data_IF_274148166792
#
_entry.id   IF_274148166792
#
_cell.length_a   1.000
_cell.length_b   1.000
_cell.length_c   1.000
_cell.angle_alpha   90.00
_cell.angle_beta   90.00
_cell.angle_gamma   90.00
#
_symmetry.space_group_name_H-M   'P 1'
#
loop_
_entity.id
_entity.type
_entity.pdbx_description
1 polymer ?
#
# COMPACT_ATOMS: atom_id res chain seq x y z
N UNK A 1 -50.19 4.55 -8.73
CA UNK A 1 -48.65 4.86 -8.08
C UNK A 1 -48.61 3.77 -7.78
N UNK A 2 -47.05 4.01 -9.40
CA UNK A 2 -46.56 2.42 -9.40
C UNK A 2 -45.59 2.23 -8.20
N UNK A 3 -45.61 1.05 -7.38
CA UNK A 3 -44.45 0.79 -6.41
C UNK A 3 -43.10 0.79 -7.23
N UNK A 4 -42.52 1.27 -6.60
CA UNK A 4 -40.62 1.30 -7.66
C UNK A 4 -40.05 -0.18 -6.75
N UNK A 5 -40.30 -1.14 -7.23
CA UNK A 5 -39.42 -2.46 -7.03
C UNK A 5 -37.54 -1.81 -7.30
N UNK A 6 -37.14 -1.90 -6.16
CA UNK A 6 -35.76 -2.09 -6.63
C UNK A 6 -35.52 -3.15 -5.94
N UNK A 7 -35.14 -4.25 -7.01
CA UNK A 7 -35.05 -5.52 -6.89
C UNK A 7 -33.50 -5.59 -5.63
N UNK A 8 -33.49 -6.31 -4.77
CA UNK A 8 -32.66 -6.56 -3.96
C UNK A 8 -32.33 -8.04 -4.43
N UNK A 9 -30.65 -7.97 -5.14
CA UNK A 9 -30.13 -8.73 -5.36
C UNK A 9 -29.61 -9.67 -4.47
N UNK A 10 -30.03 -10.97 -3.44
CA UNK A 10 -29.31 -11.23 -2.72
C UNK A 10 -28.19 -12.49 -3.49
N UNK A 11 -27.30 -12.08 -3.22
CA UNK A 11 -25.74 -12.44 -3.73
C UNK A 11 -25.52 -13.47 -2.48
N UNK A 12 -25.28 -14.57 -2.88
CA UNK A 12 -24.41 -15.36 -1.72
C UNK A 12 -22.93 -14.85 -1.47
N UNK A 13 -22.95 -14.59 -0.33
CA UNK A 13 -21.85 -13.62 0.16
C UNK A 13 -20.33 -14.73 -0.24
N UNK A 14 -20.61 -16.72 -0.35
CA UNK A 14 -19.69 -17.05 -0.85
C UNK A 14 -19.11 -17.21 -2.45
N UNK A 15 -20.33 -17.18 -3.07
CA UNK A 15 -20.14 -17.20 -4.28
C UNK A 15 -19.57 -15.10 -4.57
N UNK A 16 -19.85 -14.90 -4.16
CA UNK A 16 -19.22 -13.32 -4.61
C UNK A 16 -17.36 -13.47 -3.78
N UNK A 17 -17.42 -13.60 -2.74
CA UNK A 17 -15.88 -14.22 -2.08
C UNK A 17 -15.16 -14.80 -3.38
N UNK A 18 -15.54 -16.33 -3.64
CA UNK A 18 -14.87 -16.99 -4.85
C UNK A 18 -14.82 -16.21 -6.35
N UNK A 19 -15.94 -15.35 -6.51
CA UNK A 19 -15.59 -14.63 -8.00
C UNK A 19 -14.62 -13.64 -7.38
N UNK A 20 -14.49 -13.09 -6.63
CA UNK A 20 -13.29 -11.70 -6.00
C UNK A 20 -11.97 -12.65 -5.99
N UNK A 21 -12.02 -13.94 -5.47
CA UNK A 21 -10.75 -14.43 -5.18
C UNK A 21 -10.13 -14.63 -6.71
N UNK A 22 -10.90 -15.18 -7.63
CA UNK A 22 -10.15 -15.85 -9.03
C UNK A 22 -9.75 -14.85 -9.82
N UNK A 23 -10.68 -13.06 -9.54
CA UNK A 23 -10.57 -12.11 -10.51
C UNK A 23 -8.85 -11.55 -9.71
N UNK A 24 -8.59 -11.87 -8.79
CA UNK A 24 -7.14 -11.45 -7.73
C UNK A 24 -6.27 -12.72 -7.93
N UNK A 25 -6.85 -13.45 -8.18
CA UNK A 25 -5.65 -14.50 -8.90
C UNK A 25 -5.10 -14.54 -10.37
N UNK A 26 -6.32 -14.20 -11.07
CA UNK A 26 -5.94 -13.55 -12.54
C UNK A 26 -5.08 -12.14 -12.51
N UNK A 27 -5.81 -11.55 -11.96
CA UNK A 27 -4.46 -10.06 -11.79
C UNK A 27 -3.13 -10.37 -11.40
N UNK A 28 -2.69 -11.00 -10.39
CA UNK A 28 -1.56 -11.67 -10.20
C UNK A 28 -0.68 -12.41 -11.23
N UNK A 29 -1.39 -13.45 -11.85
CA UNK A 29 -0.63 -14.12 -13.04
C UNK A 29 -0.53 -13.19 -13.97
N UNK A 30 -1.54 -11.85 -14.08
CA UNK A 30 -1.18 -11.34 -15.52
C UNK A 30 -0.05 -10.15 -14.81
N UNK A 31 0.07 -9.86 -13.74
CA UNK A 31 1.38 -9.25 -13.09
C UNK A 31 2.69 -9.72 -13.39
N UNK A 32 2.55 -11.04 -13.14
CA UNK A 32 3.69 -11.83 -13.21
C UNK A 32 4.13 -12.03 -14.62
N UNK A 33 3.24 -12.19 -15.42
CA UNK A 33 3.31 -12.38 -16.77
C UNK A 33 4.33 -10.78 -17.21
N UNK A 34 3.74 -9.99 -17.16
CA UNK A 34 4.59 -8.63 -17.94
C UNK A 34 5.08 -8.08 -17.13
N UNK A 35 5.60 -8.88 -15.97
CA UNK A 35 6.82 -8.21 -14.83
C UNK A 35 8.09 -9.56 -14.91
N UNK A 36 7.73 -10.71 -15.72
CA UNK A 36 8.60 -11.79 -15.82
C UNK A 36 10.37 -11.65 -14.74
N UNK A 37 10.55 -10.66 -15.65
CA UNK A 37 12.51 -9.90 -15.61
C UNK A 37 12.51 -9.60 -13.96
N UNK A 38 11.63 -9.15 -13.18
CA UNK A 38 11.47 -8.36 -11.75
C UNK A 38 12.03 -9.88 -10.53
N UNK A 39 12.16 -11.44 -11.01
CA UNK A 39 12.72 -12.59 -10.82
C UNK A 39 14.14 -12.45 -10.96
N UNK A 40 14.94 -11.85 -12.11
CA UNK A 40 15.97 -11.66 -12.24
C UNK A 40 16.60 -9.91 -11.79
N UNK A 41 15.86 -9.12 -10.52
CA UNK A 41 16.08 -7.76 -10.73
C UNK A 41 15.90 -6.92 -11.20
N UNK A 42 15.42 -7.21 -12.48
CA UNK A 42 14.50 -5.90 -13.32
C UNK A 42 13.57 -4.75 -13.11
N UNK A 43 13.40 -3.94 -13.46
CA UNK A 43 12.40 -2.94 -13.34
C UNK A 43 11.35 -3.26 -13.38
N UNK A 44 9.91 -3.13 -13.38
CA UNK A 44 8.88 -3.77 -14.45
C UNK A 44 8.31 -2.53 -15.69
N UNK A 45 8.37 -3.73 -16.78
CA UNK A 45 8.26 -2.84 -17.81
C UNK A 45 6.70 -2.73 -17.64
N UNK A 46 5.63 -2.97 -17.31
CA UNK A 46 4.25 -2.52 -17.74
C UNK A 46 4.09 -2.40 -16.31
N UNK A 47 3.55 -1.21 -15.76
CA UNK A 47 2.98 -0.61 -14.86
C UNK A 47 0.98 -0.95 -14.64
N UNK A 48 0.42 -1.88 -14.77
CA UNK A 48 -0.75 -1.88 -13.85
C UNK A 48 -1.71 -0.78 -13.38
N UNK A 49 -2.70 -0.27 -13.67
CA UNK A 49 -3.52 1.34 -12.81
C UNK A 49 -2.85 0.49 -11.19
N UNK A 50 -3.59 -0.53 -10.93
CA UNK A 50 -3.24 -0.47 -9.05
C UNK A 50 -1.85 -0.84 -8.63
N UNK A 51 -0.81 -1.01 -9.69
CA UNK A 51 0.32 -0.97 -9.44
C UNK A 51 1.54 0.06 -9.45
N UNK A 52 -0.01 1.13 -10.45
CA UNK A 52 1.05 2.62 -10.57
C UNK A 52 0.75 3.48 -9.08
N UNK A 53 2.28 2.71 -8.36
CA UNK A 53 2.44 3.91 -7.10
C UNK A 53 3.16 5.29 -7.44
N UNK A 54 2.31 6.28 -7.18
CA UNK A 54 2.91 7.29 -7.21
C UNK A 54 3.67 7.89 -5.81
N UNK A 55 4.54 8.38 -6.47
CA UNK A 55 5.82 8.83 -5.08
C UNK A 55 5.77 10.88 -5.09
N UNK A 56 5.50 11.10 -4.09
CA UNK A 56 5.70 12.39 -3.91
C UNK A 56 6.97 12.78 -3.08
N UNK A 57 7.89 13.87 -3.38
CA UNK A 57 8.94 14.45 -2.25
C UNK A 57 8.41 15.67 -1.41
N UNK A 58 8.07 15.50 0.13
CA UNK A 58 7.73 16.68 0.85
C UNK A 58 8.80 17.67 1.59
N UNK A 59 8.34 18.87 2.17
CA UNK A 59 8.98 19.52 3.13
C UNK A 59 10.12 19.33 2.90
N UNK A 60 10.83 19.54 1.42
CA UNK A 60 12.44 19.47 1.13
C UNK A 60 13.09 18.65 1.37
N UNK A 61 12.62 17.12 1.07
CA UNK A 61 12.65 15.99 1.45
C UNK A 61 12.68 15.34 2.85
N UNK A 62 11.89 16.18 3.87
CA UNK A 62 11.80 15.27 5.03
C UNK A 62 10.63 14.21 4.97
N UNK A 63 9.27 14.27 4.28
CA UNK A 63 8.77 13.16 3.86
C UNK A 63 8.82 12.63 2.64
N UNK A 64 8.45 11.88 2.52
CA UNK A 64 8.54 11.08 1.35
C UNK A 64 6.76 10.38 1.27
N UNK A 65 5.92 10.86 0.34
CA UNK A 65 4.37 10.32 -0.07
C UNK A 65 4.86 9.36 -1.29
N UNK A 66 3.59 8.26 -0.64
CA UNK A 66 3.38 7.11 -1.61
C UNK A 66 1.78 6.91 -1.60
N UNK A 67 1.26 6.64 -2.68
CA UNK A 67 0.12 6.70 -3.16
C UNK A 67 -0.34 5.28 -4.02
N UNK A 68 -0.94 4.79 -3.19
CA UNK A 68 -1.00 3.20 -3.97
C UNK A 68 -2.73 2.93 -3.93
N UNK A 69 -3.38 2.67 -5.58
CA UNK A 69 -4.27 2.84 -5.43
C UNK A 69 -5.26 1.30 -5.33
N UNK A 70 -4.82 0.96 -3.73
CA UNK A 70 -5.05 -0.57 -4.10
C UNK A 70 -4.97 -0.39 -1.99
N UNK A 71 -5.13 -1.27 -1.11
CA UNK A 71 -4.76 -1.63 0.19
C UNK A 71 -4.64 -3.09 0.37
N UNK A 72 -3.50 -3.97 1.54
CA UNK A 72 -3.31 -4.62 1.50
C UNK A 72 -3.86 -5.50 2.22
N UNK A 73 -3.72 -7.37 2.24
CA UNK A 73 -4.59 -7.93 2.47
C UNK A 73 -4.60 -8.59 3.68
N UNK A 74 -5.66 -8.82 4.71
CA UNK A 74 -5.12 -9.44 5.93
C UNK A 74 -4.31 -10.28 6.19
N UNK A 75 -3.76 -10.41 7.24
CA UNK A 75 -2.66 -11.28 7.70
C UNK A 75 -2.71 -13.04 7.44
N UNK A 76 -3.81 -13.24 7.74
CA UNK A 76 -4.38 -14.61 7.49
C UNK A 76 -4.90 -15.05 5.99
N UNK A 77 -4.94 -14.48 5.40
CA UNK A 77 -5.68 -14.60 3.76
C UNK A 77 -4.11 -14.48 2.68
N UNK A 78 -3.56 -13.74 3.38
CA UNK A 78 -2.58 -13.46 2.04
C UNK A 78 -1.48 -14.58 1.70
N UNK A 79 -1.22 -13.80 0.48
CA UNK A 79 -0.62 -15.39 -0.43
C UNK A 79 1.00 -14.39 -0.53
N UNK A 80 2.17 -15.49 -1.05
CA UNK A 80 3.14 -14.62 -1.01
C UNK A 80 3.59 -13.71 -2.08
N UNK A 81 2.75 -14.55 -3.08
CA UNK A 81 2.51 -13.45 -4.23
C UNK A 81 1.97 -12.05 -4.29
N UNK A 82 1.26 -12.23 -3.33
CA UNK A 82 0.59 -10.49 -3.64
C UNK A 82 1.44 -10.40 -1.98
N UNK A 83 2.36 -10.75 -1.21
CA UNK A 83 3.31 -9.40 -0.44
C UNK A 83 4.64 -9.37 -0.94
N UNK A 84 4.66 -10.03 -2.06
CA UNK A 84 6.03 -10.03 -3.33
C UNK A 84 5.30 -8.60 -4.18
N UNK A 85 4.34 -8.29 -4.13
CA UNK A 85 3.84 -7.65 -5.46
C UNK A 85 3.60 -6.21 -4.17
N UNK A 86 3.13 -6.11 -3.21
CA UNK A 86 3.64 -4.80 -2.34
C UNK A 86 4.96 -4.04 -2.41
N UNK A 87 5.78 -5.19 -2.15
CA UNK A 87 7.06 -5.25 -1.96
C UNK A 87 7.81 -4.58 -3.68
N UNK A 88 7.27 -5.51 -4.00
CA UNK A 88 8.27 -4.92 -5.35
C UNK A 88 7.66 -3.14 -5.59
N UNK A 89 6.36 -2.92 -5.85
CA UNK A 89 5.79 -1.73 -6.39
C UNK A 89 6.50 -0.88 -4.99
N UNK A 90 6.38 -1.31 -4.06
CA UNK A 90 6.86 0.17 -3.12
C UNK A 90 8.82 -0.03 -3.50
N UNK A 91 9.10 -1.18 -3.75
CA UNK A 91 10.39 -0.84 -3.85
C UNK A 91 10.92 -0.02 -5.06
N UNK A 92 10.43 -0.65 -6.23
CA UNK A 92 10.65 0.32 -7.45
C UNK A 92 10.33 1.66 -7.52
N UNK A 93 8.53 1.79 -6.83
CA UNK A 93 8.60 3.97 -6.58
C UNK A 93 10.17 4.12 -6.48
N UNK A 94 10.35 3.92 -4.54
CA UNK A 94 11.77 4.68 -4.04
C UNK A 94 12.44 4.36 -4.66
N UNK A 95 13.10 3.49 -5.59
CA UNK A 95 14.62 3.29 -6.49
C UNK A 95 14.47 4.69 -7.02
N UNK A 96 13.76 4.96 -8.06
CA UNK A 96 13.50 6.23 -8.35
C UNK A 96 14.04 7.84 -7.68
N UNK A 97 13.66 7.43 -6.17
CA UNK A 97 13.74 9.33 -5.63
C UNK A 97 15.01 8.63 -4.52
N UNK A 98 15.52 7.13 -4.29
CA UNK A 98 16.52 7.22 -3.63
C UNK A 98 17.51 8.42 -3.58
N UNK A 99 18.63 8.84 -4.25
CA UNK A 99 19.41 9.66 -4.46
C UNK A 99 19.19 11.43 -4.08
N UNK A 100 17.44 11.67 -4.10
CA UNK A 100 17.07 12.72 -3.56
C UNK A 100 16.39 13.07 -2.05
N UNK A 101 16.65 12.00 -1.29
CA UNK A 101 16.38 11.50 0.13
C UNK A 101 17.37 10.93 1.04
N UNK A 102 17.60 11.63 2.24
CA UNK A 102 18.29 10.59 3.46
C UNK A 102 17.64 10.45 4.60
N UNK A 103 17.94 9.50 5.28
CA UNK A 103 17.32 8.73 6.07
C UNK A 103 18.25 8.12 7.17
N UNK A 104 18.81 8.79 8.18
CA UNK A 104 19.23 7.28 9.11
C UNK A 104 18.17 6.72 10.20
N UNK A 105 16.53 7.17 9.85
CA UNK A 105 15.51 6.28 10.47
C UNK A 105 14.43 6.98 10.89
N UNK A 106 13.52 6.36 10.40
CA UNK A 106 12.40 6.69 9.80
C UNK A 106 10.46 6.27 11.07
N UNK A 107 9.91 7.53 10.76
CA UNK A 107 8.56 7.14 11.00
C UNK A 107 7.76 6.79 9.82
N UNK A 108 7.05 5.70 9.48
CA UNK A 108 6.28 5.28 8.83
C UNK A 108 4.79 5.32 8.98
N UNK A 109 3.83 6.01 8.56
CA UNK A 109 2.67 6.34 8.96
C UNK A 109 1.70 6.00 7.75
N UNK A 110 0.87 4.88 8.30
CA UNK A 110 -0.19 4.04 6.75
C UNK A 110 -1.31 5.08 6.84
N UNK A 111 -2.17 5.77 5.86
CA UNK A 111 -3.59 5.88 6.07
C UNK A 111 -4.00 5.45 5.07
N UNK A 112 -5.01 4.38 5.59
CA UNK A 112 -5.57 3.65 4.92
C UNK A 112 -7.32 4.03 4.49
N UNK A 113 -8.04 4.16 2.97
CA UNK A 113 -8.96 4.43 2.75
C UNK A 113 -9.95 2.86 2.48
N UNK A 114 -10.89 2.93 3.13
CA UNK A 114 -11.35 1.62 2.68
C UNK A 114 -12.77 1.52 2.00
N UNK A 115 -13.61 0.99 1.53
CA UNK A 115 -14.78 0.96 1.26
C UNK A 115 -15.82 -0.01 2.40
N UNK A 116 -15.12 0.06 3.23
CA UNK A 116 -16.22 -0.38 4.50
C UNK A 116 -15.87 0.71 5.87
N UNK A 117 -17.30 0.57 6.46
CA UNK A 117 -17.34 1.07 7.85
C UNK A 117 -16.68 0.79 9.15
N UNK A 118 -16.83 -0.78 9.20
CA UNK A 118 -15.99 -1.62 10.15
C UNK A 118 -15.24 -2.40 10.04
N UNK A 119 -13.99 -2.08 9.50
CA UNK A 119 -12.74 -2.92 9.42
C UNK A 119 -11.69 -2.71 10.78
N UNK A 120 -11.33 -4.05 11.03
CA UNK A 120 -10.18 -4.18 11.66
C UNK A 120 -8.47 -4.22 10.87
N UNK A 121 -8.04 -2.96 11.26
CA UNK A 121 -7.03 -2.30 10.38
C UNK A 121 -5.71 -2.73 10.86
N UNK A 122 -5.60 -3.26 12.51
CA UNK A 122 -4.72 -4.13 12.96
C UNK A 122 -4.29 -5.25 12.04
N UNK A 123 -5.33 -5.53 11.48
CA UNK A 123 -4.76 -7.13 10.89
C UNK A 123 -4.47 -7.04 9.35
N UNK A 124 -4.26 -6.23 8.99
CA UNK A 124 -3.24 -5.69 7.82
C UNK A 124 -2.00 -6.26 7.39
N UNK A 125 -1.65 -6.90 6.75
CA UNK A 125 -0.32 -6.92 6.31
C UNK A 125 0.71 -5.58 5.74
N UNK A 126 1.12 -5.26 6.57
CA UNK A 126 1.94 -3.76 6.65
C UNK A 126 3.57 -4.12 6.28
N UNK A 127 3.82 -5.60 6.89
CA UNK A 127 5.29 -6.02 7.20
C UNK A 127 5.82 -5.45 4.92
N UNK A 128 5.05 -6.31 4.23
CA UNK A 128 5.40 -6.08 2.43
C UNK A 128 6.19 -4.59 2.09
N UNK A 129 5.50 -3.23 2.84
CA UNK A 129 5.19 -2.07 2.83
C UNK A 129 6.97 -1.84 3.20
N UNK A 130 7.40 -1.95 4.58
CA UNK A 130 8.32 -1.95 5.14
C UNK A 130 9.83 -2.45 4.69
N UNK A 131 9.21 -4.41 3.94
CA UNK A 131 10.28 -4.53 3.63
C UNK A 131 10.65 -4.00 1.97
N UNK A 132 9.35 -3.41 1.37
CA UNK A 132 9.71 -2.67 0.55
C UNK A 132 10.69 -1.45 0.50
N UNK A 133 10.56 -0.94 1.46
CA UNK A 133 10.82 0.66 1.82
C UNK A 133 12.80 0.07 2.20
N UNK A 134 13.15 -0.89 3.01
CA UNK A 134 14.18 -1.69 2.94
C UNK A 134 15.27 -1.81 1.80
N UNK A 135 14.12 -2.81 0.89
CA UNK A 135 14.98 -3.00 -0.51
C UNK A 135 15.01 -1.85 -1.48
N UNK A 136 14.21 -0.65 -1.34
CA UNK A 136 14.51 0.64 -1.66
C UNK A 136 16.17 1.30 -1.32
N UNK A 137 16.53 0.31 -0.23
CA UNK A 137 17.62 1.34 0.36
C UNK A 137 17.64 2.73 1.06
N UNK A 138 16.33 3.04 1.26
CA UNK A 138 16.00 4.37 2.00
C UNK A 138 16.28 4.20 3.73
N UNK A 139 16.18 2.80 3.72
CA UNK A 139 16.68 2.49 5.31
C UNK A 139 17.70 1.38 5.06
N UNK A 140 18.28 1.43 6.37
CA UNK A 140 20.06 0.38 5.97
C UNK A 140 18.54 -1.29 6.70
N UNK A 141 17.50 -1.43 7.64
CA UNK A 141 16.78 -2.31 7.95
C UNK A 141 15.99 -1.94 8.56
N UNK A 142 14.83 -3.09 8.74
CA UNK A 142 13.82 -2.99 9.10
C UNK A 142 13.50 -3.30 10.80
N UNK A 143 14.89 -3.18 11.62
CA UNK A 143 15.04 -3.60 12.96
C UNK A 143 14.27 -2.32 13.71
N UNK A 144 14.04 -2.10 14.81
CA UNK A 144 13.35 -1.00 16.01
C UNK A 144 14.63 0.16 16.07
N UNK A 145 15.72 -0.14 15.30
CA UNK A 145 16.49 0.80 15.17
C UNK A 145 16.18 2.10 13.80
N UNK A 146 15.47 1.47 13.23
CA UNK A 146 15.85 2.11 11.58
C UNK A 146 14.16 2.60 11.54
N UNK A 147 13.12 2.10 12.15
CA UNK A 147 11.93 1.59 11.36
C UNK A 147 10.77 2.32 12.87
N UNK A 148 9.85 2.40 12.87
CA UNK A 148 9.24 2.76 13.91
C UNK A 148 7.51 2.99 12.96
N UNK A 149 6.76 2.63 13.40
CA UNK A 149 5.38 2.96 12.52
C UNK A 149 3.79 3.07 13.06
N UNK A 150 3.18 3.57 12.52
CA UNK A 150 1.54 3.69 12.87
C UNK A 150 1.06 4.01 11.38
N UNK A 151 -0.29 3.52 12.36
CA UNK A 151 -1.78 3.24 10.68
C UNK A 151 -2.86 4.24 11.68
N UNK A 152 -3.93 4.80 10.03
CA UNK A 152 -5.13 5.25 10.48
C UNK A 152 -5.46 4.55 9.35
N UNK A 153 -7.02 4.92 9.48
CA UNK A 153 -8.52 4.38 8.47
C UNK A 153 -9.32 5.19 8.25
N UNK A 154 -9.85 5.64 7.22
CA UNK A 154 -10.95 6.31 7.07
C UNK A 154 -11.74 5.52 6.09
N UNK A 155 -13.30 5.89 6.06
CA UNK A 155 -13.85 5.40 5.16
C UNK A 155 -14.03 6.28 3.08
N UNK A 156 -14.08 5.25 2.33
CA UNK A 156 -14.15 5.48 0.88
C UNK A 156 -14.05 4.81 0.41
N UNK A 157 -15.12 5.29 -0.93
CA UNK A 157 -15.33 4.79 -1.98
C UNK A 157 -14.62 4.15 -2.87
N UNK A 158 -13.37 4.68 -2.88
CA UNK A 158 -12.20 4.94 -3.62
C UNK A 158 -10.96 4.68 -2.95
N UNK A 159 -11.12 3.51 -2.53
CA UNK A 159 -9.99 2.92 -2.03
C UNK A 159 -8.38 2.84 -2.60
N UNK A 160 -7.61 3.66 -1.47
CA UNK A 160 -6.30 3.50 -1.51
C UNK A 160 -5.26 3.68 -0.25
N UNK A 161 -4.47 3.61 -0.18
CA UNK A 161 -3.26 3.25 1.15
C UNK A 161 -2.44 4.85 0.67
N UNK A 162 -2.09 5.38 1.45
CA UNK A 162 -1.20 6.41 1.46
C UNK A 162 0.05 5.86 2.63
N UNK A 163 1.20 5.99 2.48
CA UNK A 163 2.26 5.60 2.91
C UNK A 163 3.28 6.97 3.21
N UNK A 164 3.07 7.26 4.43
CA UNK A 164 4.41 8.59 4.84
C UNK A 164 5.22 8.22 5.08
N UNK A 165 6.77 8.08 4.25
CA UNK A 165 7.86 8.25 5.21
C UNK A 165 8.42 9.09 6.07
N UNK A 166 8.63 9.12 6.76
CA UNK A 166 8.59 10.95 7.10
C UNK A 166 10.09 10.33 8.49
N UNK A 167 10.57 11.51 7.92
CA UNK A 167 12.27 11.50 8.87
C UNK A 167 11.75 11.79 10.42
N UNK A 168 12.34 10.88 11.10
CA UNK A 168 12.51 10.28 12.62
C UNK A 168 12.19 11.73 13.61
N UNK A 169 13.41 12.32 13.28
CA UNK A 169 13.80 13.74 13.88
C UNK A 169 12.62 14.77 13.97
N UNK A 170 11.67 14.58 13.26
CA UNK A 170 10.47 15.58 12.74
C UNK A 170 8.77 14.89 12.45
N UNK A 171 9.24 13.98 13.00
CA UNK A 171 7.58 13.12 13.09
C UNK A 171 6.89 13.05 13.76
N UNK A 172 6.97 13.82 14.61
CA UNK A 172 5.64 14.37 15.62
C UNK A 172 4.81 15.75 14.90
N UNK A 173 5.87 16.62 14.72
CA UNK A 173 5.03 17.53 14.21
C UNK A 173 4.65 17.40 12.66
N UNK A 174 5.18 16.73 11.89
CA UNK A 174 4.58 15.89 10.66
C UNK A 174 3.70 15.19 10.92
N UNK A 175 3.80 14.33 11.84
CA UNK A 175 2.33 13.31 12.08
C UNK A 175 1.07 14.25 12.37
N UNK A 176 1.44 14.85 12.90
CA UNK A 176 -0.04 15.83 13.37
C UNK A 176 -0.39 16.70 12.52
N UNK A 177 0.73 17.37 11.47
CA UNK A 177 -0.11 17.89 9.96
C UNK A 177 -0.89 16.77 9.03
N UNK A 178 -0.41 15.99 8.96
CA UNK A 178 -1.01 14.67 8.04
C UNK A 178 -2.08 14.20 8.83
N UNK A 179 -2.31 14.16 10.59
CA UNK A 179 -3.47 13.60 10.89
C UNK A 179 -4.50 14.60 10.57
N UNK A 180 -4.61 15.78 10.78
CA UNK A 180 -5.24 17.35 10.42
C UNK A 180 -5.57 17.56 9.06
N UNK A 181 -4.76 16.87 7.69
CA UNK A 181 -5.00 17.20 6.15
C UNK A 181 -6.05 16.32 6.11
N UNK A 182 -7.40 17.16 5.34
CA UNK A 182 -8.92 16.18 5.11
C UNK A 182 -8.54 15.44 4.08
#
# INVERSE_FOLDING_TARGET
MEKKMIGKVEVEAKHLLNAYSAVEKARMELYWALNYQIKAGGEPNNILPPDNVKVEILDSGEIVKLTVMNYPARFKTIKDKEKERWINNVMFALKKIKDKVSFDRVFVFIKFYFPAQHIDIDNRDIKPIIDGIKYAGIIADDSYKYVSYGFSARFSSKPKTEIFIIKYENFPEKLYEILNED
#
